data_IF_768277224262
#
_entry.id   IF_768277224262
#
_cell.length_a   1.000
_cell.length_b   1.000
_cell.length_c   1.000
_cell.angle_alpha   90.00
_cell.angle_beta   90.00
_cell.angle_gamma   90.00
#
_symmetry.space_group_name_H-M   'P 1'
#
loop_
_entity.id
_entity.type
_entity.pdbx_description
1 polymer ?
#
# COMPACT_ATOMS: atom_id res chain seq x y z
N UNK A 1 22.50 -26.63 31.64
CA UNK A 1 22.73 -26.87 30.63
C UNK A 1 22.40 -26.42 28.89
N UNK A 2 22.67 -24.86 29.02
CA UNK A 2 22.59 -24.09 27.70
C UNK A 2 22.59 -25.19 26.37
N UNK A 3 21.32 -24.61 25.61
CA UNK A 3 21.38 -25.27 23.97
C UNK A 3 20.97 -23.80 23.65
N UNK A 4 22.12 -23.34 23.15
CA UNK A 4 21.95 -21.75 22.25
C UNK A 4 21.50 -22.62 20.93
N UNK A 5 20.58 -22.32 20.34
CA UNK A 5 19.95 -22.54 19.20
C UNK A 5 20.41 -21.20 17.98
N UNK A 6 21.05 -21.37 17.15
CA UNK A 6 22.00 -20.96 16.55
C UNK A 6 20.89 -19.82 15.76
N UNK A 7 20.84 -18.59 15.66
CA UNK A 7 20.07 -17.36 14.84
C UNK A 7 20.50 -17.59 13.22
N UNK A 8 19.99 -18.45 12.44
CA UNK A 8 20.20 -18.40 11.33
C UNK A 8 19.56 -17.42 10.53
N UNK A 9 20.41 -16.40 9.85
CA UNK A 9 19.97 -15.53 8.92
C UNK A 9 18.73 -15.69 7.82
N UNK A 10 17.46 -14.75 8.20
CA UNK A 10 16.36 -14.81 7.56
C UNK A 10 16.62 -14.63 5.47
N UNK A 11 17.47 -15.78 5.21
CA UNK A 11 17.42 -15.63 3.80
C UNK A 11 16.48 -16.46 3.24
N UNK A 12 15.62 -16.87 3.52
CA UNK A 12 14.39 -17.53 2.53
C UNK A 12 14.14 -16.93 1.31
N UNK A 13 14.83 -16.51 0.86
CA UNK A 13 14.56 -16.91 -0.85
C UNK A 13 13.57 -17.61 -1.58
N UNK A 14 11.97 -17.82 -0.37
CA UNK A 14 11.30 -18.37 -1.20
C UNK A 14 10.74 -17.26 -2.06
N UNK A 15 11.02 -17.70 -3.57
CA UNK A 15 10.38 -16.85 -4.41
C UNK A 15 8.85 -16.78 -4.56
N UNK A 16 8.54 -16.12 -4.12
CA UNK A 16 6.30 -15.79 -3.74
C UNK A 16 6.29 -15.73 -5.56
N UNK A 17 5.97 -17.21 -6.38
CA UNK A 17 5.22 -16.77 -7.94
C UNK A 17 4.74 -15.43 -8.02
N UNK A 18 5.19 -14.56 -8.87
CA UNK A 18 5.10 -13.11 -8.83
C UNK A 18 3.55 -13.03 -9.84
N UNK A 19 2.21 -13.18 -8.91
CA UNK A 19 1.27 -12.92 -9.21
C UNK A 19 0.97 -11.39 -9.45
N UNK A 20 0.43 -11.27 -10.77
CA UNK A 20 0.61 -9.54 -11.69
C UNK A 20 -0.96 -10.12 -11.87
N UNK A 21 -2.08 -8.96 -10.88
CA UNK A 21 -3.37 -8.30 -10.98
C UNK A 21 -3.56 -7.00 -11.74
N UNK A 22 -2.90 -6.07 -11.66
CA UNK A 22 -2.80 -5.24 -12.90
C UNK A 22 -1.90 -4.70 -13.13
N UNK A 23 -0.65 -4.87 -12.73
CA UNK A 23 0.52 -4.62 -13.80
C UNK A 23 1.75 -4.69 -13.29
N UNK A 24 2.82 -5.01 -13.88
CA UNK A 24 4.35 -6.37 -12.98
C UNK A 24 4.80 -4.84 -12.50
N UNK A 25 4.92 -3.61 -12.55
CA UNK A 25 5.40 -2.78 -12.43
C UNK A 25 5.07 -2.67 -10.60
N UNK A 26 4.15 -2.56 -10.44
CA UNK A 26 3.55 -2.96 -8.55
C UNK A 26 4.13 -4.13 -7.85
N UNK A 27 4.69 -4.89 -8.42
CA UNK A 27 5.17 -5.93 -8.03
C UNK A 27 6.36 -6.30 -7.32
N UNK A 28 6.65 -5.82 -5.97
CA UNK A 28 7.79 -5.66 -5.22
C UNK A 28 8.67 -7.39 -4.94
N UNK A 29 9.68 -7.09 -4.78
CA UNK A 29 10.48 -7.93 -4.04
C UNK A 29 10.57 -8.60 -2.93
N UNK A 30 9.79 -7.50 -2.16
CA UNK A 30 10.14 -7.41 -0.44
C UNK A 30 8.91 -6.96 0.12
N UNK A 31 8.17 -7.45 1.47
CA UNK A 31 6.98 -6.65 1.81
C UNK A 31 7.12 -5.44 1.83
N UNK A 32 6.29 -4.82 1.58
CA UNK A 32 6.14 -3.70 1.53
C UNK A 32 5.14 -2.76 2.04
N UNK A 33 5.13 -2.02 3.73
CA UNK A 33 4.38 -1.73 4.60
C UNK A 33 3.78 -0.32 3.77
N UNK A 34 2.46 -0.33 4.19
CA UNK A 34 1.84 1.12 3.31
C UNK A 34 1.08 1.47 4.32
N UNK A 35 0.80 3.22 4.37
CA UNK A 35 0.35 4.05 5.03
C UNK A 35 -0.69 4.76 4.42
N UNK A 36 -1.86 4.65 5.14
CA UNK A 36 -3.44 5.30 4.32
C UNK A 36 -3.61 6.55 5.16
N UNK A 37 -3.49 7.60 4.73
CA UNK A 37 -3.76 8.94 5.42
C UNK A 37 -5.26 9.62 4.62
N UNK A 38 -6.44 9.99 5.20
CA UNK A 38 -7.58 10.57 5.03
C UNK A 38 -8.15 12.16 4.94
N UNK A 39 -7.88 12.98 4.42
CA UNK A 39 -8.11 14.26 3.97
C UNK A 39 -9.61 14.14 3.61
N UNK A 40 -9.59 16.01 4.10
CA UNK A 40 -11.25 16.06 3.65
C UNK A 40 -10.91 17.68 3.21
N UNK A 41 -11.36 17.29 1.86
CA UNK A 41 -11.38 18.64 1.11
C UNK A 41 -12.54 19.66 1.13
N UNK A 42 -12.52 20.82 1.62
CA UNK A 42 -13.91 21.73 0.62
C UNK A 42 -15.15 21.51 1.77
N UNK A 43 -15.86 22.55 0.83
CA UNK A 43 -17.79 22.55 2.14
C UNK A 43 -18.25 21.18 0.86
N UNK A 44 -17.60 20.60 0.24
CA UNK A 44 -18.74 19.19 -0.28
C UNK A 44 -18.07 17.88 0.31
N UNK A 45 -17.30 17.83 1.40
CA UNK A 45 -17.12 16.76 2.24
C UNK A 45 -16.36 15.65 1.09
N UNK A 46 -15.26 16.11 0.24
CA UNK A 46 -14.67 15.05 -0.79
C UNK A 46 -13.81 14.97 0.00
N UNK A 47 -13.83 13.27 -0.01
CA UNK A 47 -12.52 12.18 0.46
C UNK A 47 -11.96 12.05 -0.14
N UNK A 48 -10.55 12.52 -0.02
CA UNK A 48 -8.87 12.20 -0.66
C UNK A 48 -8.36 11.00 0.38
N UNK A 49 -7.76 10.46 -0.28
CA UNK A 49 -6.77 9.29 0.40
C UNK A 49 -5.28 9.09 -0.20
N UNK A 50 -4.68 9.47 0.75
CA UNK A 50 -3.05 9.47 0.31
C UNK A 50 -2.92 8.18 0.20
N UNK A 51 -2.04 6.86 -0.50
CA UNK A 51 -1.20 5.83 -0.08
C UNK A 51 0.35 5.93 0.17
N UNK A 52 0.63 5.98 1.33
CA UNK A 52 2.12 6.51 1.50
C UNK A 52 2.99 5.37 1.53
N UNK A 53 4.55 5.32 0.96
CA UNK A 53 5.49 4.28 1.57
C UNK A 53 5.96 4.88 3.41
N UNK A 54 6.74 3.80 3.27
CA UNK A 54 7.37 3.69 4.82
C UNK A 54 8.38 5.37 4.73
N UNK A 55 8.90 5.96 4.03
CA UNK A 55 9.27 6.99 4.13
C UNK A 55 8.50 8.23 3.93
N UNK A 56 7.24 8.27 3.69
CA UNK A 56 6.34 9.01 2.93
C UNK A 56 5.97 9.31 1.68
N UNK A 57 6.81 8.71 0.50
CA UNK A 57 6.30 9.22 -0.48
C UNK A 57 4.90 8.96 -0.88
N UNK A 58 4.11 9.53 -2.07
CA UNK A 58 2.96 8.77 -2.32
C UNK A 58 2.77 7.53 -3.09
N UNK A 59 2.40 6.90 -3.08
CA UNK A 59 2.35 5.64 -4.13
C UNK A 59 0.91 5.70 -4.65
N UNK A 60 0.14 6.15 -4.15
CA UNK A 60 -1.26 6.13 -5.01
C UNK A 60 -2.27 7.41 -4.19
N UNK A 61 -3.38 8.07 -5.02
CA UNK A 61 -4.11 8.82 -4.73
C UNK A 61 -5.84 8.42 -5.11
N UNK A 62 -6.40 8.43 -3.64
CA UNK A 62 -7.74 7.57 -4.16
C UNK A 62 -8.90 9.08 -4.26
N UNK A 63 -9.14 8.97 -5.39
CA UNK A 63 -10.38 10.25 -5.35
C UNK A 63 -11.76 9.70 -4.61
N UNK A 64 -12.08 10.41 -4.00
CA UNK A 64 -13.70 9.68 -3.83
C UNK A 64 -14.57 10.86 -3.03
N UNK A 65 -15.75 11.08 -3.48
CA UNK A 65 -16.70 11.55 -2.79
C UNK A 65 -17.97 11.73 -1.73
N UNK A 66 -18.00 11.31 -0.44
CA UNK A 66 -18.99 10.75 0.04
C UNK A 66 -20.30 11.21 0.02
N UNK A 67 -20.33 12.20 -1.18
CA UNK A 67 -21.85 12.34 -1.48
C UNK A 67 -22.35 11.37 -3.10
N UNK A 68 -21.65 10.89 -3.24
CA UNK A 68 -21.47 10.15 -4.96
C UNK A 68 -22.22 9.18 -4.40
N UNK A 69 -23.36 9.14 -5.00
CA UNK A 69 -24.53 8.02 -5.13
C UNK A 69 -24.07 6.85 -5.34
N UNK A 70 -22.93 6.38 -6.73
CA UNK A 70 -22.35 5.54 -7.38
C UNK A 70 -21.11 4.71 -6.20
N UNK A 71 -21.15 5.34 -5.27
CA UNK A 71 -20.02 5.24 -4.27
C UNK A 71 -18.59 4.27 -5.43
N UNK A 72 -18.59 4.97 -6.41
CA UNK A 72 -17.21 5.05 -7.54
C UNK A 72 -16.16 5.48 -7.24
N UNK A 73 -14.44 4.81 -6.81
CA UNK A 73 -14.05 5.54 -6.49
C UNK A 73 -12.21 5.21 -7.75
N UNK A 74 -12.01 6.28 -7.77
CA UNK A 74 -10.48 6.02 -8.54
C UNK A 74 -9.09 6.00 -7.70
N UNK A 75 -8.39 5.05 -7.98
CA UNK A 75 -6.84 5.21 -7.94
C UNK A 75 -6.39 5.55 -8.78
N UNK A 76 -4.93 6.61 -8.84
CA UNK A 76 -3.68 7.17 -9.40
C UNK A 76 -3.14 7.05 -9.01
N UNK A 77 -2.33 6.97 -9.55
CA UNK A 77 0.10 6.99 -9.40
C UNK A 77 0.23 8.32 -8.60
N UNK A 78 0.97 8.12 -8.17
CA UNK A 78 1.21 9.37 -7.29
C UNK A 78 2.64 10.01 -7.93
#
# INVERSE_FOLDING_TARGET
MEASGSELPLEVAEGFSKISVVDDSFCVTSPTEITVRKKYCGVLLKQRYKVLDVNGNVLFEVDGSSLDVRKKRMMRDG
#
